data_IF_001115984287
#
_entry.id   IF_001115984287
#
_cell.length_a   1.000
_cell.length_b   1.000
_cell.length_c   1.000
_cell.angle_alpha   90.00
_cell.angle_beta   90.00
_cell.angle_gamma   90.00
#
_symmetry.space_group_name_H-M   'P 1'
#
loop_
_entity.id
_entity.type
_entity.pdbx_description
1 polymer ?
#
# COMPACT_ATOMS: atom_id res chain seq x y z
N UNK A 1 -10.93 7.80 28.30
CA UNK A 1 -10.16 8.56 26.87
C UNK A 1 -9.34 9.43 27.83
N UNK A 2 -9.74 9.58 29.14
CA UNK A 2 -8.80 10.56 29.46
C UNK A 2 -7.21 10.37 30.06
N UNK A 3 -7.15 9.05 30.12
CA UNK A 3 -5.55 8.20 30.11
C UNK A 3 -4.81 8.14 29.06
N UNK A 4 -5.64 8.56 28.04
CA UNK A 4 -5.00 7.93 26.35
C UNK A 4 -4.14 9.22 25.69
N UNK A 5 -3.01 8.97 25.30
CA UNK A 5 -2.29 9.59 24.58
C UNK A 5 -2.82 10.01 23.24
N UNK A 6 -3.84 9.02 22.51
CA UNK A 6 -4.25 9.31 21.27
C UNK A 6 -5.17 8.31 21.05
N UNK A 7 -6.44 9.06 20.23
CA UNK A 7 -7.63 7.92 20.30
C UNK A 7 -7.26 7.60 18.44
N UNK A 8 -8.05 5.90 18.48
CA UNK A 8 -7.90 5.33 17.50
C UNK A 8 -9.15 5.66 17.10
N UNK A 9 -9.46 5.43 15.78
CA UNK A 9 -11.48 5.16 15.74
C UNK A 9 -11.17 4.25 14.53
N UNK A 10 -11.79 3.08 14.53
CA UNK A 10 -11.99 2.36 13.32
C UNK A 10 -13.70 2.63 13.01
N UNK A 11 -13.67 3.36 11.41
CA UNK A 11 -15.02 3.53 10.74
C UNK A 11 -15.38 2.88 10.12
N UNK A 12 -16.74 2.22 10.56
CA UNK A 12 -17.73 1.22 9.50
C UNK A 12 -19.07 1.76 9.64
N UNK A 13 -19.81 1.36 8.63
CA UNK A 13 -21.19 1.72 8.56
C UNK A 13 -22.65 1.42 9.81
N UNK A 14 -22.54 2.51 10.04
CA UNK A 14 -23.41 2.50 11.82
C UNK A 14 -22.98 3.27 12.81
N UNK A 15 -21.39 3.65 12.71
CA UNK A 15 -20.40 3.77 13.83
C UNK A 15 -21.09 4.85 14.72
N UNK A 16 -21.36 5.98 13.09
CA UNK A 16 -22.05 7.26 14.18
C UNK A 16 -23.06 7.61 14.97
N UNK A 17 -24.06 6.06 14.14
CA UNK A 17 -25.25 5.54 14.71
C UNK A 17 -25.54 5.32 16.48
N UNK A 18 -24.51 5.14 16.32
CA UNK A 18 -24.48 4.26 17.73
C UNK A 18 -23.78 5.24 18.53
N UNK A 19 -24.48 5.78 19.65
CA UNK A 19 -24.56 6.29 20.94
C UNK A 19 -22.87 6.32 21.76
N UNK A 20 -22.89 5.03 22.09
CA UNK A 20 -21.52 4.50 22.83
C UNK A 20 -20.59 5.08 21.88
N UNK A 21 -20.31 4.69 20.69
CA UNK A 21 -18.93 5.22 19.49
C UNK A 21 -18.71 7.07 19.53
N UNK A 22 -20.52 7.81 19.57
CA UNK A 22 -20.03 9.18 19.34
C UNK A 22 -19.85 9.38 20.77
N UNK A 23 -19.93 9.03 22.08
CA UNK A 23 -19.74 9.41 23.04
C UNK A 23 -18.16 9.38 23.56
N UNK A 24 -17.43 8.52 23.00
CA UNK A 24 -15.82 8.28 22.73
C UNK A 24 -15.21 9.22 22.00
N UNK A 25 -15.40 9.67 20.69
CA UNK A 25 -15.34 10.59 19.93
C UNK A 25 -15.98 12.35 20.73
N UNK A 26 -16.70 12.21 20.96
CA UNK A 26 -17.24 13.87 21.54
C UNK A 26 -15.75 13.73 22.55
N UNK A 27 -15.78 13.15 24.06
CA UNK A 27 -14.61 13.11 24.93
C UNK A 27 -13.15 13.69 24.37
N UNK A 28 -13.21 13.12 23.17
CA UNK A 28 -11.89 13.15 22.14
C UNK A 28 -11.69 14.60 21.77
N UNK A 29 -12.76 15.30 21.32
CA UNK A 29 -12.54 16.42 20.71
C UNK A 29 -12.56 17.46 22.04
N UNK A 30 -12.90 17.37 23.14
CA UNK A 30 -13.31 18.00 24.17
C UNK A 30 -12.02 17.90 24.85
N UNK A 31 -11.57 17.06 25.10
CA UNK A 31 -9.79 16.79 25.54
C UNK A 31 -8.68 16.73 24.44
N UNK A 32 -9.58 17.86 23.74
CA UNK A 32 -8.34 17.77 22.42
C UNK A 32 -7.39 16.87 22.13
N UNK A 33 -7.39 15.42 22.32
CA UNK A 33 -6.91 14.28 22.17
C UNK A 33 -6.08 14.48 20.44
N UNK A 34 -5.10 13.92 20.00
CA UNK A 34 -4.93 13.21 18.48
C UNK A 34 -5.93 12.13 18.36
N UNK A 35 -6.64 12.27 17.07
CA UNK A 35 -7.33 11.73 16.33
C UNK A 35 -6.96 10.15 15.17
N UNK A 36 -6.67 9.42 15.27
CA UNK A 36 -6.77 8.72 14.21
C UNK A 36 -7.74 7.66 13.64
N UNK A 37 -7.97 7.87 12.39
CA UNK A 37 -8.81 6.90 11.87
C UNK A 37 -8.84 5.89 10.66
N UNK A 38 -9.42 4.76 10.92
CA UNK A 38 -9.19 3.71 9.93
C UNK A 38 -10.75 3.30 9.45
N UNK A 39 -10.91 3.21 8.62
CA UNK A 39 -11.91 3.18 7.61
C UNK A 39 -12.10 1.55 6.75
N UNK A 40 -13.45 0.71 7.40
CA UNK A 40 -13.50 -0.85 6.63
C UNK A 40 -13.94 -0.44 4.89
N UNK A 41 -13.03 -0.55 4.36
CA UNK A 41 -13.33 -0.69 2.77
C UNK A 41 -13.95 -1.77 1.79
N UNK A 42 -14.38 -3.04 2.68
CA UNK A 42 -15.10 -4.03 2.15
C UNK A 42 -16.99 -3.85 3.08
N UNK A 43 -17.61 -3.21 1.81
CA UNK A 43 -18.96 -3.52 1.76
C UNK A 43 -19.28 -4.03 2.19
N UNK A 44 -19.32 -5.53 2.18
CA UNK A 44 -20.39 -6.78 2.72
C UNK A 44 -19.76 -6.90 4.08
N UNK A 45 -18.78 -6.30 4.48
CA UNK A 45 -18.11 -6.28 6.46
C UNK A 45 -18.76 -4.84 7.05
N UNK A 46 -19.00 -4.00 6.22
CA UNK A 46 -20.15 -3.25 7.05
C UNK A 46 -18.94 -1.89 6.61
N UNK A 47 -18.11 -1.84 5.47
CA UNK A 47 -17.46 -0.74 4.80
C UNK A 47 -18.49 0.54 4.57
N UNK A 48 -17.99 1.53 4.66
CA UNK A 48 -18.85 2.84 4.32
C UNK A 48 -17.85 4.34 3.58
N UNK A 49 -17.93 4.66 2.72
CA UNK A 49 -17.28 5.73 2.26
C UNK A 49 -17.13 6.52 3.01
N UNK A 50 -16.29 7.57 2.80
CA UNK A 50 -16.31 9.21 3.72
C UNK A 50 -16.89 9.81 3.89
N UNK A 51 -17.99 10.11 2.27
CA UNK A 51 -19.00 10.75 2.01
C UNK A 51 -20.30 10.40 3.08
N UNK A 52 -20.17 8.99 3.60
CA UNK A 52 -21.89 7.88 3.67
C UNK A 52 -21.25 8.69 5.45
N UNK A 53 -20.42 8.59 5.77
CA UNK A 53 -19.56 8.56 7.35
C UNK A 53 -19.89 9.76 7.57
N UNK A 54 -19.57 11.13 6.95
CA UNK A 54 -19.88 12.29 7.09
C UNK A 54 -20.97 13.02 6.90
N UNK A 55 -22.37 11.84 6.05
CA UNK A 55 -24.01 12.20 6.77
C UNK A 55 -23.91 11.94 7.62
N UNK A 56 -24.10 10.29 7.91
CA UNK A 56 -24.06 9.53 9.20
C UNK A 56 -23.71 10.54 10.76
N UNK A 57 -22.59 11.35 10.56
CA UNK A 57 -22.34 12.36 11.85
C UNK A 57 -23.40 13.53 11.87
N UNK A 58 -23.63 13.76 10.55
CA UNK A 58 -24.72 15.11 10.42
C UNK A 58 -26.43 14.56 11.14
N UNK A 59 -26.35 13.61 10.86
CA UNK A 59 -27.62 12.74 11.49
C UNK A 59 -27.68 12.71 12.57
N UNK A 60 -26.24 11.95 13.29
CA UNK A 60 -26.07 11.63 14.88
C UNK A 60 -26.12 12.95 15.29
N UNK A 61 -25.35 13.96 15.10
CA UNK A 61 -25.27 15.40 15.34
C UNK A 61 -27.16 16.14 15.30
N UNK A 62 -28.41 15.90 14.59
CA UNK A 62 -29.40 16.53 14.48
C UNK A 62 -30.24 16.85 15.88
N UNK A 63 -29.72 16.37 16.89
CA UNK A 63 -30.33 16.55 18.40
C UNK A 63 -29.19 17.35 19.12
N UNK A 64 -30.19 18.78 18.59
CA UNK A 64 -29.37 20.07 19.38
C UNK A 64 -29.09 19.72 20.99
N UNK A 65 -28.75 18.72 21.58
CA UNK A 65 -29.08 19.04 23.09
C UNK A 65 -27.50 19.94 23.59
N UNK A 66 -27.63 19.89 24.70
CA UNK A 66 -26.16 20.87 25.34
C UNK A 66 -24.86 20.05 25.23
N UNK A 67 -23.96 20.19 25.06
CA UNK A 67 -23.09 19.37 24.94
C UNK A 67 -22.39 18.31 23.83
N UNK A 68 -23.30 18.00 22.73
CA UNK A 68 -23.24 18.20 21.79
C UNK A 68 -21.95 18.68 20.82
N UNK A 69 -20.68 18.77 20.49
CA UNK A 69 -20.22 19.16 19.30
C UNK A 69 -20.79 19.51 17.66
N UNK A 70 -20.45 20.25 17.23
CA UNK A 70 -21.23 20.87 15.75
C UNK A 70 -20.99 20.03 14.78
N UNK A 71 -21.29 19.23 14.13
CA UNK A 71 -21.30 18.28 13.32
C UNK A 71 -19.75 18.36 12.09
N UNK A 72 -20.15 19.79 11.95
CA UNK A 72 -18.79 20.36 10.82
C UNK A 72 -17.61 20.09 11.49
N UNK A 73 -17.56 20.26 13.07
CA UNK A 73 -16.06 20.67 14.07
C UNK A 73 -15.28 19.24 14.00
N UNK A 74 -16.56 17.68 14.31
CA UNK A 74 -16.46 16.42 14.31
C UNK A 74 -15.79 15.88 12.98
N UNK A 75 -16.83 16.08 11.66
CA UNK A 75 -16.20 16.21 10.25
C UNK A 75 -14.53 16.50 10.02
N UNK A 76 -14.50 18.05 10.54
CA UNK A 76 -12.97 18.09 10.47
C UNK A 76 -12.14 17.67 10.86
N UNK A 77 -12.58 17.51 12.82
CA UNK A 77 -11.51 16.51 13.43
C UNK A 77 -11.46 15.11 13.25
N UNK A 78 -12.27 14.80 13.04
CA UNK A 78 -12.38 12.78 12.61
C UNK A 78 -11.46 13.08 10.80
N UNK A 79 -11.83 13.95 10.19
CA UNK A 79 -10.97 13.60 8.74
C UNK A 79 -9.84 14.45 8.75
N UNK A 80 -9.14 15.27 9.63
CA UNK A 80 -8.17 16.24 9.95
C UNK A 80 -7.02 15.86 8.60
N UNK A 81 -7.00 14.22 8.88
CA UNK A 81 -6.40 13.17 7.83
C UNK A 81 -7.44 12.35 7.09
N UNK A 82 -6.13 11.69 5.73
CA UNK A 82 -6.99 11.09 5.38
C UNK A 82 -7.39 9.52 6.30
N UNK A 83 -8.56 8.73 6.52
CA UNK A 83 -8.20 7.50 7.18
C UNK A 83 -7.34 6.30 6.42
N UNK A 84 -7.11 5.71 6.93
CA UNK A 84 -6.11 4.54 6.75
C UNK A 84 -7.38 3.59 6.21
N UNK A 85 -7.47 3.02 5.05
CA UNK A 85 -8.15 2.27 4.46
C UNK A 85 -8.25 0.43 5.13
N UNK A 86 -8.95 0.27 5.71
CA UNK A 86 -8.70 -1.55 6.37
C UNK A 86 -9.17 -2.51 5.18
N UNK A 87 -8.24 -3.08 4.95
CA UNK A 87 -8.52 -4.41 3.50
C UNK A 87 -8.45 -5.57 4.26
N UNK A 88 -9.39 -6.19 4.03
CA UNK A 88 -8.92 -7.60 4.61
C UNK A 88 -8.24 -8.50 4.09
N UNK A 89 -7.44 -8.58 2.88
CA UNK A 89 -6.36 -9.26 2.35
C UNK A 89 -5.20 -9.37 3.44
N UNK A 90 -4.82 -10.48 3.89
CA UNK A 90 -3.42 -10.78 4.72
C UNK A 90 -2.38 -9.59 4.24
N UNK A 91 -1.91 -9.43 3.39
CA UNK A 91 -0.77 -8.51 2.91
C UNK A 91 -1.19 -6.88 3.03
N UNK A 92 -2.56 -6.69 2.92
CA UNK A 92 -2.79 -5.34 3.43
C UNK A 92 -3.23 -4.77 4.45
N UNK A 93 -3.93 -5.88 5.02
CA UNK A 93 -3.70 -5.94 6.83
C UNK A 93 -2.38 -5.04 7.35
N UNK A 94 -1.07 -5.97 6.74
CA UNK A 94 0.11 -5.63 7.60
C UNK A 94 0.51 -4.46 7.07
N UNK A 95 0.20 -3.73 6.05
CA UNK A 95 0.68 -2.61 5.67
C UNK A 95 -0.28 -1.51 6.21
N UNK A 96 -1.54 -1.97 6.64
CA UNK A 96 -2.65 -1.22 7.29
C UNK A 96 -2.01 -0.73 8.90
N UNK A 97 -1.52 -2.06 9.32
CA UNK A 97 -1.42 -1.76 10.20
C UNK A 97 0.08 -1.20 10.68
N UNK A 98 0.48 -1.10 10.12
CA UNK A 98 2.29 -0.71 9.58
C UNK A 98 2.30 1.06 9.94
N UNK A 99 0.63 1.15 8.96
CA UNK A 99 0.42 2.72 8.93
C UNK A 99 -0.34 3.08 10.08
N UNK A 100 -1.01 2.40 11.03
CA UNK A 100 -1.65 2.52 11.89
C UNK A 100 -0.42 3.09 12.95
N UNK A 101 0.22 1.87 13.35
CA UNK A 101 1.31 1.68 14.41
C UNK A 101 1.85 3.16 14.13
N UNK A 102 2.86 3.74 12.54
CA UNK A 102 3.46 4.97 12.58
C UNK A 102 2.65 5.97 12.84
N UNK A 103 1.55 6.40 12.26
CA UNK A 103 0.62 7.10 12.69
C UNK A 103 0.47 7.59 14.13
N UNK A 104 0.47 6.18 15.02
CA UNK A 104 -0.03 6.66 16.73
C UNK A 104 1.54 6.71 17.35
N UNK A 105 2.48 6.00 17.02
CA UNK A 105 4.35 6.34 17.21
C UNK A 105 4.39 7.59 17.48
N UNK A 106 4.09 8.37 16.18
CA UNK A 106 4.02 10.17 16.01
C UNK A 106 3.81 10.83 16.72
N UNK A 107 2.60 10.02 17.56
CA UNK A 107 2.02 11.47 18.63
C UNK A 107 2.95 10.68 20.28
N UNK A 108 3.53 9.86 20.03
CA UNK A 108 3.92 9.26 21.84
C UNK A 108 5.51 10.67 22.06
N UNK A 109 5.26 10.82 23.04
CA UNK A 109 6.54 11.37 23.85
C UNK A 109 8.02 11.36 23.09
N UNK A 110 8.53 10.11 23.15
CA UNK A 110 9.45 9.92 22.71
C UNK A 110 9.98 9.98 21.43
N UNK A 111 8.70 9.66 20.53
CA UNK A 111 9.31 9.92 18.91
C UNK A 111 8.56 11.45 18.40
N UNK A 112 8.13 12.11 18.70
CA UNK A 112 8.21 13.61 18.71
C UNK A 112 9.26 13.92 19.05
N UNK A 113 9.98 13.66 20.47
CA UNK A 113 11.51 13.75 20.71
C UNK A 113 12.29 13.35 19.47
N UNK A 114 12.03 12.54 18.99
CA UNK A 114 13.48 11.57 18.38
C UNK A 114 12.30 11.30 16.93
N UNK A 115 11.81 12.59 16.26
CA UNK A 115 10.99 11.71 15.02
C UNK A 115 12.10 10.86 14.02
N UNK A 116 13.66 11.16 13.69
CA UNK A 116 14.63 10.50 12.95
C UNK A 116 14.51 8.80 13.15
N UNK A 117 13.55 8.55 14.40
CA UNK A 117 13.54 6.88 14.69
C UNK A 117 12.79 6.17 13.56
N UNK A 118 12.02 7.40 13.35
CA UNK A 118 10.46 6.51 12.53
C UNK A 118 11.24 6.39 10.54
N UNK A 119 11.78 7.37 10.72
CA UNK A 119 12.36 7.93 9.23
C UNK A 119 12.50 6.49 8.24
N UNK A 120 13.30 5.30 8.66
CA UNK A 120 13.42 4.44 8.02
C UNK A 120 12.02 3.04 7.89
N UNK A 121 10.80 3.57 8.39
CA UNK A 121 9.41 3.11 8.64
C UNK A 121 9.87 2.06 9.59
N UNK A 122 8.41 1.24 9.33
CA UNK A 122 8.34 -0.09 10.49
C UNK A 122 8.26 -1.43 9.64
N UNK A 123 9.36 -2.05 10.57
CA UNK A 123 9.17 -3.65 9.93
C UNK A 123 8.91 -4.56 10.64
N UNK A 124 8.48 -5.19 9.85
CA UNK A 124 7.84 -6.85 11.12
C UNK A 124 8.53 -8.10 10.77
N UNK A 125 8.22 -8.79 11.75
CA UNK A 125 9.56 -10.18 11.28
C UNK A 125 8.94 -11.25 10.38
N UNK A 126 10.03 -11.40 9.72
CA UNK A 126 9.33 -12.38 8.31
C UNK A 126 9.30 -11.17 7.01
N UNK A 127 9.41 -9.75 7.18
CA UNK A 127 9.61 -9.10 5.98
C UNK A 127 10.92 -9.07 5.31
N UNK A 128 10.79 -8.98 4.21
CA UNK A 128 12.00 -8.71 3.57
C UNK A 128 12.32 -7.22 3.35
N UNK A 129 13.44 -7.37 4.34
CA UNK A 129 14.43 -6.14 4.78
C UNK A 129 15.14 -5.53 3.44
N UNK A 130 14.90 -4.40 3.06
CA UNK A 130 14.87 -3.31 2.11
C UNK A 130 15.87 -3.84 1.11
N UNK A 131 15.87 -4.40 0.18
CA UNK A 131 16.58 -5.00 -1.03
C UNK A 131 17.71 -4.32 -1.88
N UNK A 132 18.58 -4.12 -2.10
CA UNK A 132 18.85 -3.34 -3.19
C UNK A 132 19.57 -4.29 -4.19
N UNK A 133 19.19 -4.10 -5.34
CA UNK A 133 20.09 -4.39 -6.39
C UNK A 133 21.55 -4.18 -6.63
N UNK A 134 22.44 -5.49 -6.39
CA UNK A 134 23.58 -5.19 -5.99
C UNK A 134 24.70 -4.78 -7.79
N UNK A 135 25.89 -4.15 -7.61
CA UNK A 135 26.48 -4.16 -8.79
C UNK A 135 26.87 -4.77 -9.26
N UNK A 136 27.03 -4.56 -10.44
CA UNK A 136 26.88 -3.72 -11.72
C UNK A 136 25.42 -3.14 -12.17
N UNK A 137 24.15 -3.23 -11.43
CA UNK A 137 22.91 -3.23 -11.36
C UNK A 137 21.87 -4.38 -11.92
N UNK A 138 20.69 -4.19 -12.39
CA UNK A 138 20.03 -5.39 -12.82
C UNK A 138 19.39 -5.28 -14.30
N UNK A 139 19.02 -5.82 -15.51
CA UNK A 139 18.10 -5.41 -16.37
C UNK A 139 17.26 -6.24 -16.12
N UNK A 140 16.04 -5.96 -16.45
CA UNK A 140 14.78 -6.71 -16.53
C UNK A 140 13.73 -6.56 -17.03
N UNK A 141 14.27 -7.74 -18.16
CA UNK A 141 13.78 -8.37 -19.37
C UNK A 141 12.24 -8.77 -19.42
N UNK A 142 11.63 -7.82 -20.32
CA UNK A 142 10.19 -7.78 -20.41
C UNK A 142 9.55 -8.45 -21.50
N UNK A 143 8.26 -8.77 -22.02
CA UNK A 143 7.66 -9.05 -23.18
C UNK A 143 6.53 -8.28 -23.87
N UNK A 144 6.52 -7.63 -24.50
CA UNK A 144 5.06 -6.56 -24.62
C UNK A 144 4.09 -7.31 -24.99
N UNK A 145 3.89 -8.67 -25.45
CA UNK A 145 2.85 -9.81 -25.53
C UNK A 145 2.32 -9.90 -24.00
N UNK A 146 3.33 -9.89 -22.70
CA UNK A 146 3.11 -10.60 -21.51
C UNK A 146 2.31 -9.13 -20.52
N UNK A 147 1.26 -9.08 -20.82
CA UNK A 147 0.22 -8.22 -20.71
C UNK A 147 0.46 -7.99 -18.74
N UNK A 148 1.08 -6.77 -18.05
CA UNK A 148 1.16 -6.42 -17.05
C UNK A 148 2.58 -6.41 -16.33
N UNK A 149 3.81 -7.13 -17.30
CA UNK A 149 4.70 -7.20 -16.92
C UNK A 149 5.84 -6.47 -17.05
N UNK A 150 5.30 -5.36 -17.89
CA UNK A 150 6.40 -4.15 -18.21
C UNK A 150 5.75 -2.96 -16.74
N UNK A 151 4.29 -2.89 -16.52
CA UNK A 151 4.21 -2.64 -14.91
C UNK A 151 4.64 -2.85 -14.31
N UNK A 152 4.62 -3.95 -13.85
CA UNK A 152 5.78 -4.60 -12.23
C UNK A 152 7.03 -4.65 -13.11
N UNK A 153 7.74 -4.65 -13.89
CA UNK A 153 8.95 -4.34 -14.31
C UNK A 153 9.36 -2.62 -13.69
N UNK A 154 8.47 -2.05 -14.20
CA UNK A 154 8.48 0.20 -13.80
C UNK A 154 8.30 0.08 -12.65
N UNK A 155 7.01 -0.23 -11.60
CA UNK A 155 7.07 -0.08 -10.47
C UNK A 155 8.51 -0.55 -9.65
N UNK A 156 9.06 -2.41 -10.10
CA UNK A 156 10.50 -2.56 -9.62
C UNK A 156 11.63 -1.03 -9.53
N UNK A 157 11.88 -1.12 -10.90
CA UNK A 157 12.63 0.15 -11.25
C UNK A 157 12.62 1.31 -10.05
N UNK A 158 10.98 2.12 -10.06
CA UNK A 158 11.13 3.28 -9.51
C UNK A 158 11.39 2.75 -8.16
N UNK A 159 10.95 1.63 -7.78
CA UNK A 159 11.49 1.19 -5.86
C UNK A 159 12.76 1.10 -5.45
N UNK A 160 13.47 0.77 -6.90
CA UNK A 160 15.21 0.78 -6.74
C UNK A 160 15.56 1.58 -6.72
N UNK A 161 15.48 3.24 -7.39
CA UNK A 161 15.79 4.51 -7.79
C UNK A 161 15.17 5.57 -6.03
N UNK A 162 14.05 4.98 -5.33
CA UNK A 162 13.80 5.82 -3.89
C UNK A 162 14.81 5.13 -3.16
N UNK A 163 14.98 3.81 -2.99
CA UNK A 163 15.79 3.31 -2.15
C UNK A 163 17.14 3.61 -2.14
N UNK A 164 17.61 3.52 -3.38
CA UNK A 164 18.92 4.04 -3.41
C UNK A 164 19.57 4.82 -4.55
N UNK A 165 20.45 5.87 -5.07
CA UNK A 165 20.77 6.43 -6.02
C UNK A 165 21.77 5.37 -6.75
N UNK A 166 22.61 4.31 -5.61
CA UNK A 166 23.30 3.46 -6.64
C UNK A 166 22.65 2.12 -7.23
N UNK A 167 21.34 2.09 -6.80
CA UNK A 167 21.04 0.96 -7.27
C UNK A 167 20.27 1.18 -8.42
N UNK A 168 21.01 0.59 -9.75
CA UNK A 168 20.96 1.12 -11.28
C UNK A 168 19.79 -0.56 -11.75
N UNK A 169 18.80 -0.47 -12.31
CA UNK A 169 17.88 -1.36 -12.83
C UNK A 169 17.01 -0.46 -14.58
N UNK A 170 17.40 -1.67 -15.22
CA UNK A 170 17.23 -1.55 -16.58
C UNK A 170 15.90 -1.97 -16.59
N UNK A 171 15.00 -1.56 -17.74
CA UNK A 171 13.84 -2.66 -17.92
C UNK A 171 14.08 -2.91 -19.92
N UNK A 172 14.40 -3.67 -20.51
CA UNK A 172 14.37 -3.90 -21.89
C UNK A 172 13.24 -4.56 -22.55
N UNK A 173 13.40 -4.56 -23.94
CA UNK A 173 12.53 -5.99 -24.56
C UNK A 173 13.22 -7.21 -24.93
N UNK A 174 12.58 -8.25 -24.41
CA UNK A 174 13.22 -9.58 -23.97
C UNK A 174 13.67 -10.31 -25.89
N UNK A 175 12.74 -10.06 -26.73
CA UNK A 175 13.07 -9.98 -27.90
C UNK A 175 14.73 -9.59 -28.85
N UNK A 176 14.35 -8.03 -28.03
CA UNK A 176 15.68 -7.57 -28.67
C UNK A 176 16.55 -7.81 -27.91
N UNK A 177 17.08 -8.13 -27.09
CA UNK A 177 18.07 -8.91 -25.71
C UNK A 177 18.20 -10.09 -26.18
N UNK A 178 17.17 -11.19 -26.76
CA UNK A 178 17.14 -12.39 -26.32
C UNK A 178 17.52 -12.86 -27.92
N UNK A 179 17.78 -12.19 -28.60
CA UNK A 179 18.58 -12.38 -30.48
C UNK A 179 19.58 -12.55 -30.52
N UNK A 180 19.91 -13.76 -31.15
CA UNK A 180 21.21 -13.96 -31.78
C UNK A 180 22.83 -13.14 -31.58
N UNK A 181 22.34 -11.71 -32.39
CA UNK A 181 23.57 -10.91 -32.36
C UNK A 181 23.33 -9.81 -31.26
N UNK A 182 22.45 -9.88 -30.30
CA UNK A 182 22.62 -8.93 -29.15
C UNK A 182 23.51 -8.08 -28.89
N UNK A 183 23.73 -6.96 -28.52
CA UNK A 183 24.64 -6.83 -27.22
C UNK A 183 23.84 -7.07 -26.33
N UNK A 184 25.36 -7.69 -25.30
CA UNK A 184 25.15 -8.22 -23.87
C UNK A 184 24.41 -6.49 -23.29
N UNK A 185 23.53 -6.72 -22.42
CA UNK A 185 22.47 -5.67 -21.91
C UNK A 185 23.48 -5.38 -20.72
N UNK A 186 23.37 -4.08 -19.84
CA UNK A 186 24.07 -3.97 -18.75
C UNK A 186 23.81 -5.01 -17.49
N UNK A 187 24.70 -5.27 -16.29
CA UNK A 187 24.08 -6.02 -15.33
C UNK A 187 24.18 -7.03 -15.52
N UNK A 188 23.44 -7.58 -14.37
CA UNK A 188 22.87 -8.52 -14.04
C UNK A 188 21.27 -8.91 -15.09
N UNK A 189 20.81 -10.14 -16.00
CA UNK A 189 19.89 -9.93 -16.68
C UNK A 189 19.09 -11.04 -15.78
N UNK A 190 17.67 -11.34 -15.55
CA UNK A 190 16.87 -11.68 -15.72
C UNK A 190 15.32 -11.26 -16.53
N UNK A 191 14.64 -12.55 -16.94
CA UNK A 191 13.66 -12.20 -17.67
C UNK A 191 11.82 -11.99 -17.02
N UNK A 192 11.15 -11.01 -16.53
CA UNK A 192 10.17 -10.93 -16.04
C UNK A 192 8.90 -11.82 -16.62
N UNK A 193 8.47 -12.65 -15.67
CA UNK A 193 7.27 -12.89 -16.40
C UNK A 193 5.88 -12.96 -15.32
N UNK A 194 5.25 -12.53 -15.84
CA UNK A 194 3.58 -11.75 -14.94
C UNK A 194 2.75 -13.24 -15.01
N UNK A 195 2.27 -13.66 -14.46
CA UNK A 195 1.21 -14.84 -14.52
C UNK A 195 0.14 -14.22 -13.80
N UNK A 196 -0.75 -14.26 -14.82
CA UNK A 196 -1.94 -14.08 -14.91
C UNK A 196 -3.38 -14.77 -15.73
N UNK A 197 -4.41 -14.70 -15.94
CA UNK A 197 -5.48 -15.23 -17.01
C UNK A 197 -4.91 -15.56 -18.06
N UNK A 198 -3.65 -14.70 -18.70
CA UNK A 198 -3.58 -14.32 -20.00
C UNK A 198 -1.65 -14.72 -20.38
N UNK A 199 -1.40 -14.92 -20.04
CA UNK A 199 0.13 -15.07 -19.80
C UNK A 199 0.71 -16.03 -21.01
N UNK A 200 -0.09 -16.86 -20.96
CA UNK A 200 -0.03 -18.04 -22.57
C UNK A 200 -0.89 -18.01 -23.24
N UNK A 201 -2.27 -17.31 -23.32
CA UNK A 201 -2.82 -16.94 -24.52
C UNK A 201 -2.72 -16.19 -25.58
N UNK A 202 -1.50 -15.62 -25.87
CA UNK A 202 -1.24 -14.57 -26.92
C UNK A 202 -1.37 -15.19 -27.97
N UNK A 203 -1.85 -15.02 -29.07
CA UNK A 203 -2.34 -15.74 -30.21
C UNK A 203 -1.45 -16.10 -31.49
N UNK A 204 -0.26 -15.53 -31.25
CA UNK A 204 1.03 -15.65 -31.67
C UNK A 204 1.96 -16.50 -30.96
N UNK A 205 1.92 -17.21 -29.53
CA UNK A 205 2.90 -17.66 -28.66
C UNK A 205 4.10 -16.94 -28.48
N UNK A 206 3.98 -15.73 -28.41
CA UNK A 206 5.39 -14.71 -28.11
C UNK A 206 5.91 -15.05 -26.69
N UNK A 207 4.70 -15.20 -25.67
CA UNK A 207 5.11 -15.25 -24.25
C UNK A 207 5.85 -16.76 -24.47
N UNK A 208 5.38 -17.49 -24.67
CA UNK A 208 5.88 -18.63 -24.32
C UNK A 208 7.33 -19.12 -25.13
N UNK A 209 7.66 -18.86 -26.75
CA UNK A 209 9.11 -18.66 -27.40
C UNK A 209 9.75 -17.44 -27.11
N UNK A 210 9.39 -16.22 -26.42
CA UNK A 210 10.24 -15.81 -24.99
C UNK A 210 10.81 -16.40 -24.05
N UNK A 211 9.80 -17.05 -23.29
CA UNK A 211 10.10 -18.01 -21.72
C UNK A 211 11.35 -19.13 -22.67
N UNK A 212 11.18 -19.26 -23.91
CA UNK A 212 11.92 -20.84 -24.27
C UNK A 212 13.36 -20.37 -24.48
N UNK A 213 13.62 -18.94 -25.14
CA UNK A 213 14.63 -18.19 -25.50
C UNK A 213 15.53 -18.14 -24.05
N UNK A 214 14.61 -17.13 -23.28
CA UNK A 214 15.48 -17.55 -21.64
C UNK A 214 15.84 -18.32 -21.18
N UNK A 215 15.36 -19.60 -21.27
CA UNK A 215 15.67 -20.94 -20.88
C UNK A 215 16.79 -21.58 -21.70
N UNK A 216 16.85 -21.04 -22.82
CA UNK A 216 18.27 -21.82 -23.93
C UNK A 216 19.21 -21.16 -23.29
N UNK A 217 19.19 -19.72 -23.25
CA UNK A 217 20.34 -18.49 -23.09
C UNK A 217 20.84 -19.05 -21.61
N UNK A 218 19.97 -19.73 -21.15
CA UNK A 218 20.28 -19.67 -19.34
C UNK A 218 19.74 -18.61 -18.75
N UNK A 219 19.21 -18.09 -18.95
CA UNK A 219 18.74 -16.39 -18.28
C UNK A 219 17.92 -16.85 -17.43
N UNK A 220 17.78 -16.08 -15.82
CA UNK A 220 17.27 -16.26 -14.87
C UNK A 220 15.62 -15.91 -15.10
N UNK A 221 14.60 -16.33 -14.54
CA UNK A 221 13.15 -16.09 -15.20
C UNK A 221 12.20 -16.27 -13.54
N UNK A 222 12.02 -14.79 -13.18
CA UNK A 222 11.24 -14.51 -12.22
C UNK A 222 9.89 -14.08 -12.21
N UNK A 223 9.11 -15.41 -12.03
CA UNK A 223 7.71 -15.23 -12.21
C UNK A 223 6.73 -14.30 -11.16
N UNK A 224 5.85 -13.25 -11.33
CA UNK A 224 5.40 -12.78 -10.55
C UNK A 224 3.86 -13.33 -10.98
N UNK A 225 3.36 -13.92 -9.59
CA UNK A 225 2.03 -14.62 -9.46
C UNK A 225 0.84 -13.25 -9.04
N UNK A 226 -0.10 -12.99 -10.02
CA UNK A 226 -1.16 -12.46 -9.97
C UNK A 226 -2.15 -12.88 -8.91
N UNK A 227 -2.65 -12.83 -7.35
CA UNK A 227 -3.17 -13.61 -6.09
C UNK A 227 -4.58 -12.83 -6.81
N UNK A 228 -5.37 -13.66 -7.03
CA UNK A 228 -6.71 -13.23 -7.60
C UNK A 228 -7.41 -12.69 -5.81
N UNK A 229 -7.63 -11.51 -6.16
CA UNK A 229 -8.41 -10.97 -4.44
C UNK A 229 -9.75 -11.64 -4.09
#
# INVERSE_FOLDING_TARGET
VADAAIVLIFLSSGYFASRNCRREVYAALAENKPIETVIEADKDKGGATIVEMQAEIRRGSAAEAAGIPNADDVIARVFAREPIPWLRGHDYQVVSLKEIAMRVLRHLPYYVSNPSDLNRGLTLPGELSPFRFPSPGTTILVCDANEGALAVAEEVRATAHTSSSASTVWVEEAGAVLAADAAPPPGRVALLVYLNERAFTDPGGVVAATVRRAMDAGVPIALVHELEE
#
